data_IF_973541340598
#
_entry.id   IF_973541340598
#
_cell.length_a   1.000
_cell.length_b   1.000
_cell.length_c   1.000
_cell.angle_alpha   90.00
_cell.angle_beta   90.00
_cell.angle_gamma   90.00
#
_symmetry.space_group_name_H-M   'P 1'
#
loop_
_entity.id
_entity.type
_entity.pdbx_description
1 polymer ?
#
# COMPACT_ATOMS: atom_id res chain seq x y z
N UNK A 1 -2.08 10.80 20.21
CA UNK A 1 -0.85 9.97 20.15
C UNK A 1 -0.98 8.87 18.93
N UNK A 2 -2.36 8.21 18.91
CA UNK A 2 -2.44 7.28 17.82
C UNK A 2 -2.94 7.37 16.23
N UNK A 3 -4.10 8.70 16.69
CA UNK A 3 -4.45 9.41 15.02
C UNK A 3 -3.00 9.75 14.68
N UNK A 4 -2.23 10.16 14.71
CA UNK A 4 -0.43 11.24 13.99
C UNK A 4 -0.56 9.76 12.94
N UNK A 5 -0.64 8.56 13.71
CA UNK A 5 0.38 7.11 13.05
C UNK A 5 -0.58 6.56 11.74
N UNK A 6 -1.88 6.52 12.18
CA UNK A 6 -3.13 6.13 11.31
C UNK A 6 -2.65 7.20 9.94
N UNK A 7 -2.98 8.21 10.31
CA UNK A 7 -2.86 9.28 9.13
C UNK A 7 -1.43 8.98 8.15
N UNK A 8 -0.41 9.21 8.92
CA UNK A 8 1.11 8.75 8.71
C UNK A 8 1.26 7.76 7.54
N UNK A 9 0.43 6.70 7.47
CA UNK A 9 0.22 5.24 7.44
C UNK A 9 -0.65 5.57 6.16
N UNK A 10 -2.28 6.23 6.41
CA UNK A 10 -2.30 6.68 5.17
C UNK A 10 -2.00 7.26 3.96
N UNK A 11 -1.26 8.26 4.12
CA UNK A 11 -0.41 9.01 3.50
C UNK A 11 0.55 8.43 2.89
N UNK A 12 1.06 7.48 3.30
CA UNK A 12 2.19 6.94 2.66
C UNK A 12 2.40 5.46 1.64
N UNK A 13 1.37 4.57 2.37
CA UNK A 13 0.59 3.71 1.40
C UNK A 13 -0.58 3.68 0.65
N UNK A 14 -1.37 5.18 0.73
CA UNK A 14 -2.08 5.77 -0.53
C UNK A 14 -1.41 5.83 -1.52
N UNK A 15 -0.27 6.50 -1.81
CA UNK A 15 1.03 6.66 -2.58
C UNK A 15 0.81 5.21 -3.36
N UNK A 16 1.32 4.12 -2.93
CA UNK A 16 1.43 3.19 -2.92
C UNK A 16 0.71 2.03 -3.85
N UNK A 17 -0.17 2.01 -3.22
CA UNK A 17 -1.67 0.65 -2.75
C UNK A 17 -2.49 1.72 -3.39
N UNK A 18 -4.11 0.90 -3.67
CA UNK A 18 -5.47 1.43 -4.31
C UNK A 18 -5.95 0.98 -3.25
N UNK A 19 -5.89 -0.15 -3.07
CA UNK A 19 -6.96 -1.29 -1.94
C UNK A 19 -6.15 -2.09 -1.29
N UNK A 20 -6.59 -2.42 -0.13
CA UNK A 20 -7.39 -2.11 0.05
C UNK A 20 -7.78 -1.00 1.02
N UNK A 21 -8.88 -0.31 1.66
CA UNK A 21 -9.34 0.59 1.93
C UNK A 21 -8.50 0.81 3.08
N UNK A 22 -7.48 1.83 3.23
CA UNK A 22 -6.93 2.41 4.54
C UNK A 22 -7.89 3.14 6.08
N UNK A 23 -8.85 2.26 6.25
CA UNK A 23 -9.75 3.18 6.98
C UNK A 23 -9.10 3.35 8.55
N UNK A 24 -9.57 3.69 9.44
CA UNK A 24 -8.81 4.33 10.85
C UNK A 24 -9.14 2.92 11.48
N UNK A 25 -10.37 2.34 11.21
CA UNK A 25 -11.00 0.95 11.99
C UNK A 25 -9.98 -0.11 11.31
N UNK A 26 -9.84 -0.38 10.22
CA UNK A 26 -8.66 -1.22 9.82
C UNK A 26 -7.44 -1.40 10.35
N UNK A 27 -7.04 0.18 10.14
CA UNK A 27 -5.52 0.48 10.89
C UNK A 27 -5.83 0.31 12.65
N UNK A 28 -6.82 0.38 13.33
CA UNK A 28 -6.15 0.36 14.90
C UNK A 28 -6.39 -0.70 15.27
N UNK A 29 -7.25 -1.89 14.60
CA UNK A 29 -7.15 -3.18 14.83
C UNK A 29 -7.28 -4.47 13.81
N UNK A 30 -6.49 -4.19 12.80
CA UNK A 30 -6.09 -4.71 11.64
C UNK A 30 -6.73 -6.89 11.70
N UNK A 31 -7.47 -7.37 11.04
CA UNK A 31 -7.19 -8.71 11.07
C UNK A 31 -6.45 -9.36 10.10
N UNK A 32 -5.57 -10.40 10.56
CA UNK A 32 -4.43 -11.16 9.63
C UNK A 32 -4.75 -10.84 8.43
N UNK A 33 -5.96 -11.32 7.54
CA UNK A 33 -6.33 -11.17 6.06
C UNK A 33 -6.06 -10.00 5.53
N UNK A 34 -6.37 -8.76 6.01
CA UNK A 34 -5.95 -7.07 5.73
C UNK A 34 -4.78 -7.03 5.51
N UNK A 35 -4.46 -7.54 6.78
CA UNK A 35 -2.27 -7.53 6.31
C UNK A 35 -1.79 -8.17 5.51
N UNK A 36 -2.37 -9.26 5.08
CA UNK A 36 -1.60 -10.05 4.26
C UNK A 36 -2.22 -9.36 3.18
N UNK A 37 -3.61 -8.63 2.59
CA UNK A 37 -3.45 -8.40 1.60
C UNK A 37 -3.22 -7.11 1.05
N UNK A 38 -2.71 -5.85 1.90
CA UNK A 38 -1.80 -4.97 2.18
C UNK A 38 -0.84 -5.17 1.63
N UNK A 39 0.25 -6.05 2.34
CA UNK A 39 1.62 -6.63 1.93
C UNK A 39 1.90 -6.99 0.73
N UNK A 40 0.62 -7.85 0.51
CA UNK A 40 0.76 -9.04 -1.29
C UNK A 40 0.41 -7.31 -2.43
N UNK A 41 0.02 -6.25 -2.17
CA UNK A 41 -1.17 -5.22 -3.04
C UNK A 41 0.84 -4.48 -3.42
N UNK A 42 1.44 -3.91 -1.73
CA UNK A 42 2.72 -3.70 -1.93
C UNK A 42 3.86 -4.43 -2.99
N UNK A 43 3.92 -5.42 -2.77
CA UNK A 43 5.07 -6.16 -3.62
C UNK A 43 3.91 -6.56 -4.75
N UNK A 44 2.87 -6.15 -5.43
CA UNK A 44 2.68 -6.17 -6.80
C UNK A 44 2.88 -5.14 -7.28
N UNK A 45 2.76 -3.88 -6.76
CA UNK A 45 2.82 -2.63 -7.41
C UNK A 45 4.61 -2.89 -7.01
N UNK A 46 5.28 -3.21 -6.53
CA UNK A 46 6.57 -2.37 -6.85
C UNK A 46 6.95 -3.53 -8.06
N UNK A 47 6.64 -4.53 -8.03
CA UNK A 47 7.09 -5.57 -9.41
C UNK A 47 6.39 -5.01 -10.94
N UNK A 48 5.00 -4.19 -10.80
CA UNK A 48 4.73 -3.53 -11.66
C UNK A 48 5.42 -2.25 -11.95
N UNK A 49 5.93 -1.49 -11.11
CA UNK A 49 6.72 -0.27 -11.28
C UNK A 49 7.98 -0.56 -12.06
N UNK A 50 8.69 -1.41 -12.04
CA UNK A 50 9.95 -2.08 -12.70
C UNK A 50 9.55 -2.14 -14.38
N UNK A 51 8.72 -3.37 -14.39
CA UNK A 51 7.96 -3.29 -15.52
C UNK A 51 7.83 -2.41 -16.61
N UNK A 52 7.51 -1.31 -16.27
CA UNK A 52 7.44 -0.20 -16.94
C UNK A 52 8.49 0.71 -17.33
N UNK A 53 9.60 0.98 -16.11
CA UNK A 53 10.81 1.40 -16.35
C UNK A 53 11.84 0.85 -17.53
N UNK A 54 11.44 -0.55 -17.02
CA UNK A 54 12.54 -1.25 -18.51
C UNK A 54 11.46 -1.24 -19.62
N UNK A 55 10.38 -0.98 -20.23
CA UNK A 55 9.44 -0.71 -21.44
C UNK A 55 10.26 0.81 -21.82
N UNK A 56 10.07 1.93 -20.85
CA UNK A 56 10.66 3.04 -21.45
C UNK A 56 12.06 2.79 -22.11
N UNK A 57 12.95 2.75 -20.99
CA UNK A 57 14.15 2.62 -22.24
C UNK A 57 14.19 1.66 -23.07
N UNK A 58 13.59 1.57 -23.84
CA UNK A 58 13.34 0.35 -24.99
C UNK A 58 13.45 1.35 -26.03
N UNK A 59 12.68 2.21 -26.04
CA UNK A 59 11.94 2.95 -27.55
C UNK A 59 13.43 4.34 -26.99
#
# INVERSE_FOLDING_TARGET
MQGSVIRRTQELLGRVIRKPPLTERLLSKPPFRYLHDVIGEVRRRERNHLSKYEMQNII
#
